data_IF_458359177223
#
_entry.id   IF_458359177223
#
_cell.length_a   1.000
_cell.length_b   1.000
_cell.length_c   1.000
_cell.angle_alpha   90.00
_cell.angle_beta   90.00
_cell.angle_gamma   90.00
#
_symmetry.space_group_name_H-M   'P 1'
#
loop_
_entity.id
_entity.type
_entity.pdbx_description
1 polymer ?
#
# COMPACT_ATOMS: atom_id res chain seq x y z
N UNK A 1 -11.98 -48.65 10.78
CA UNK A 1 -11.92 -48.38 9.15
C UNK A 1 -12.86 -47.91 8.52
N UNK A 2 -14.48 -48.61 8.51
CA UNK A 2 -15.75 -47.93 7.93
C UNK A 2 -15.91 -46.82 8.76
N UNK A 3 -15.10 -45.83 9.26
CA UNK A 3 -15.72 -44.67 10.24
C UNK A 3 -14.98 -43.42 8.77
N UNK A 4 -13.62 -44.27 8.39
CA UNK A 4 -13.07 -43.18 7.67
C UNK A 4 -13.46 -43.53 6.15
N UNK A 5 -14.12 -44.69 5.74
CA UNK A 5 -14.61 -44.77 4.27
C UNK A 5 -15.92 -43.65 3.85
N UNK A 6 -16.58 -44.31 4.99
CA UNK A 6 -17.89 -43.15 4.90
C UNK A 6 -17.61 -41.73 5.05
N UNK A 7 -16.33 -40.98 5.91
CA UNK A 7 -16.18 -39.96 5.82
C UNK A 7 -15.88 -39.42 4.27
N UNK A 8 -15.00 -40.03 3.41
CA UNK A 8 -14.44 -39.89 2.39
C UNK A 8 -16.00 -40.09 1.63
N UNK A 9 -16.34 -41.01 1.36
CA UNK A 9 -17.94 -41.03 0.66
C UNK A 9 -18.51 -40.15 0.92
N UNK A 10 -18.93 -39.18 2.14
CA UNK A 10 -19.81 -37.91 2.46
C UNK A 10 -19.19 -37.20 2.14
N UNK A 11 -17.80 -36.94 1.92
CA UNK A 11 -17.20 -35.80 1.55
C UNK A 11 -17.21 -35.64 -0.13
N UNK A 12 -17.32 -36.91 -0.46
CA UNK A 12 -17.16 -36.86 -1.97
C UNK A 12 -18.98 -36.31 -2.56
N UNK A 13 -19.50 -36.62 -1.77
CA UNK A 13 -21.03 -36.83 -1.78
C UNK A 13 -21.36 -34.90 -1.82
N UNK A 14 -20.85 -34.28 -0.92
CA UNK A 14 -20.69 -33.13 -0.56
C UNK A 14 -19.98 -32.42 -1.21
N UNK A 15 -19.01 -32.73 -2.43
CA UNK A 15 -18.05 -32.19 -3.20
C UNK A 15 -18.86 -32.28 -4.53
N UNK A 16 -19.81 -33.21 -4.44
CA UNK A 16 -20.37 -33.36 -5.90
C UNK A 16 -21.86 -32.22 -5.87
N UNK A 17 -22.53 -32.30 -4.36
CA UNK A 17 -23.39 -30.98 -4.46
C UNK A 17 -22.98 -30.16 -4.90
N UNK A 18 -21.32 -29.37 -4.14
CA UNK A 18 -20.66 -28.32 -3.80
C UNK A 18 -20.03 -28.06 -5.80
N UNK A 19 -20.38 -28.95 -6.89
CA UNK A 19 -20.48 -28.71 -8.14
C UNK A 19 -21.68 -28.31 -8.61
N UNK A 20 -21.75 -26.92 -7.55
CA UNK A 20 -22.86 -26.08 -8.64
C UNK A 20 -23.09 -26.55 -10.54
N UNK A 21 -23.85 -27.14 -10.49
CA UNK A 21 -23.99 -28.40 -11.70
C UNK A 21 -24.06 -27.10 -12.66
N UNK A 22 -23.16 -27.43 -13.67
CA UNK A 22 -23.72 -26.73 -15.11
C UNK A 22 -25.18 -27.56 -15.32
N UNK A 23 -25.89 -27.81 -14.94
CA UNK A 23 -27.14 -28.29 -15.28
C UNK A 23 -28.12 -27.03 -15.65
N UNK A 24 -27.60 -27.47 -17.17
CA UNK A 24 -28.99 -27.09 -18.16
C UNK A 24 -29.82 -25.65 -18.22
N UNK A 25 -28.89 -24.69 -17.81
CA UNK A 25 -29.05 -23.24 -18.02
C UNK A 25 -29.78 -23.10 -19.48
N UNK A 26 -31.29 -23.73 -20.27
CA UNK A 26 -31.44 -23.64 -21.33
C UNK A 26 -31.43 -22.23 -21.77
N UNK A 27 -29.98 -21.67 -22.35
CA UNK A 27 -29.88 -20.04 -22.89
C UNK A 27 -30.83 -19.89 -23.72
N UNK A 28 -32.09 -19.32 -23.89
CA UNK A 28 -32.12 -18.62 -25.42
C UNK A 28 -31.60 -18.45 -26.54
N UNK A 29 -31.98 -19.41 -28.16
CA UNK A 29 -31.07 -19.44 -28.86
C UNK A 29 -29.81 -18.21 -29.23
N UNK A 30 -30.51 -16.87 -28.92
CA UNK A 30 -30.05 -15.57 -29.17
C UNK A 30 -28.80 -15.45 -28.24
N UNK A 31 -28.89 -15.89 -26.75
CA UNK A 31 -27.66 -15.91 -25.92
C UNK A 31 -26.93 -17.06 -25.71
N UNK A 32 -27.13 -17.72 -26.77
CA UNK A 32 -26.30 -19.06 -27.23
C UNK A 32 -25.28 -18.99 -28.04
N UNK A 33 -25.72 -18.54 -29.18
CA UNK A 33 -25.02 -17.67 -30.35
C UNK A 33 -24.08 -16.06 -29.65
N UNK A 34 -24.45 -15.39 -28.42
CA UNK A 34 -23.39 -14.51 -28.55
C UNK A 34 -22.51 -15.39 -27.46
N UNK A 35 -22.60 -16.72 -26.23
CA UNK A 35 -21.61 -17.20 -25.50
C UNK A 35 -20.50 -17.55 -26.34
N UNK A 36 -21.37 -18.09 -27.90
CA UNK A 36 -20.36 -18.59 -28.73
C UNK A 36 -19.28 -17.79 -29.58
N UNK A 37 -19.72 -16.25 -29.86
CA UNK A 37 -19.23 -15.34 -30.32
C UNK A 37 -18.03 -14.88 -29.37
N UNK A 38 -18.17 -14.90 -28.36
CA UNK A 38 -17.78 -14.20 -26.98
C UNK A 38 -16.79 -15.50 -26.55
N UNK A 39 -17.02 -16.81 -27.24
CA UNK A 39 -15.62 -17.74 -26.73
C UNK A 39 -14.88 -17.76 -27.88
N UNK A 40 -14.83 -17.52 -28.92
CA UNK A 40 -14.39 -17.62 -30.04
C UNK A 40 -13.27 -16.48 -30.28
N UNK A 41 -13.63 -14.98 -29.44
CA UNK A 41 -12.62 -14.31 -29.26
C UNK A 41 -11.51 -14.16 -28.93
N UNK A 42 -9.99 -13.81 -29.86
CA UNK A 42 -8.89 -14.13 -29.25
C UNK A 42 -8.90 -13.08 -28.11
N UNK A 43 -9.31 -11.50 -28.27
CA UNK A 43 -8.88 -10.44 -27.44
C UNK A 43 -9.75 -9.66 -27.31
N UNK A 44 -10.01 -9.13 -25.58
CA UNK A 44 -10.56 -8.25 -25.22
C UNK A 44 -10.36 -7.26 -25.72
N UNK A 45 -11.40 -6.10 -26.55
CA UNK A 45 -10.59 -4.79 -26.87
C UNK A 45 -11.50 -3.55 -26.02
N UNK A 46 -10.22 -2.84 -25.72
CA UNK A 46 -10.92 -1.65 -24.84
C UNK A 46 -10.28 -0.65 -25.70
N UNK A 47 -11.53 0.22 -25.89
CA UNK A 47 -11.03 2.18 -26.20
C UNK A 47 -10.20 2.54 -25.39
N UNK A 48 -9.74 3.83 -26.47
CA UNK A 48 -8.79 4.68 -25.48
C UNK A 48 -9.59 5.53 -24.50
N UNK A 49 -10.56 5.66 -24.04
CA UNK A 49 -11.24 6.20 -23.50
C UNK A 49 -11.47 4.60 -22.09
N UNK A 50 -10.54 4.04 -22.34
CA UNK A 50 -10.95 2.55 -20.96
C UNK A 50 -12.07 1.79 -20.93
N UNK A 51 -12.96 2.20 -21.87
CA UNK A 51 -14.49 1.44 -22.09
C UNK A 51 -14.26 0.03 -22.82
N UNK A 52 -14.62 -1.03 -22.19
CA UNK A 52 -14.93 -2.36 -22.77
C UNK A 52 -15.31 -2.29 -24.50
N UNK A 53 -15.47 -2.89 -24.89
CA UNK A 53 -16.47 -3.45 -26.54
C UNK A 53 -17.67 -2.76 -26.28
N UNK A 54 -18.60 -2.01 -26.42
CA UNK A 54 -20.17 -2.07 -25.71
C UNK A 54 -20.82 -2.78 -26.69
N UNK A 55 -20.38 -4.16 -27.60
CA UNK A 55 -21.01 -4.81 -28.53
C UNK A 55 -21.87 -5.67 -27.76
N UNK A 56 -20.68 -6.49 -26.89
CA UNK A 56 -21.07 -8.14 -26.35
C UNK A 56 -22.05 -7.28 -25.20
N UNK A 57 -21.28 -6.40 -24.31
CA UNK A 57 -22.00 -5.70 -23.33
C UNK A 57 -23.67 -5.45 -22.99
N UNK A 58 -23.40 -4.82 -24.45
CA UNK A 58 -25.44 -4.73 -24.41
C UNK A 58 -25.97 -5.35 -24.99
N UNK A 59 -25.38 -6.32 -25.77
CA UNK A 59 -26.45 -7.71 -26.15
C UNK A 59 -26.67 -8.30 -24.25
N UNK A 60 -25.49 -8.96 -23.73
CA UNK A 60 -25.71 -9.44 -22.39
C UNK A 60 -26.56 -8.70 -21.73
N UNK A 61 -26.35 -7.52 -21.17
CA UNK A 61 -27.47 -6.00 -21.01
C UNK A 61 -29.00 -6.52 -21.62
N UNK A 62 -29.47 -6.82 -22.85
CA UNK A 62 -30.56 -6.58 -23.23
C UNK A 62 -31.42 -7.88 -22.77
N UNK A 63 -30.49 -9.27 -23.11
CA UNK A 63 -31.30 -10.29 -22.88
C UNK A 63 -30.91 -10.91 -21.61
N UNK A 64 -29.98 -11.04 -20.36
CA UNK A 64 -29.38 -11.97 -19.76
C UNK A 64 -30.28 -10.60 -18.12
N UNK A 65 -31.33 -11.47 -17.55
CA UNK A 65 -30.89 -11.21 -15.99
C UNK A 65 -30.01 -11.38 -15.21
N UNK A 66 -29.94 -11.49 -13.98
CA UNK A 66 -28.96 -11.34 -12.92
C UNK A 66 -29.02 -13.06 -12.78
N UNK A 67 -29.98 -13.79 -12.76
CA UNK A 67 -30.06 -15.57 -12.49
C UNK A 67 -29.40 -16.15 -13.80
N UNK A 68 -29.49 -15.31 -15.41
CA UNK A 68 -28.78 -15.44 -16.24
C UNK A 68 -27.34 -15.63 -16.24
N UNK A 69 -26.77 -14.53 -15.75
CA UNK A 69 -25.66 -14.35 -15.93
C UNK A 69 -24.23 -14.64 -15.00
N UNK A 70 -25.11 -15.02 -13.67
CA UNK A 70 -24.67 -15.37 -12.46
C UNK A 70 -23.82 -16.93 -13.31
N UNK A 71 -24.51 -17.64 -13.34
CA UNK A 71 -24.01 -19.00 -14.04
C UNK A 71 -22.75 -18.77 -15.03
N UNK A 72 -22.70 -17.49 -16.28
CA UNK A 72 -21.60 -17.58 -16.85
C UNK A 72 -20.84 -17.20 -16.55
N UNK A 73 -20.90 -16.61 -14.86
CA UNK A 73 -19.22 -16.73 -14.57
C UNK A 73 -18.50 -17.79 -13.82
N UNK A 74 -19.08 -19.05 -14.03
CA UNK A 74 -18.80 -20.12 -13.88
C UNK A 74 -19.09 -21.04 -15.45
N UNK A 75 -18.52 -20.21 -16.50
CA UNK A 75 -18.48 -20.77 -18.14
C UNK A 75 -16.81 -21.31 -18.14
N UNK A 76 -17.06 -22.36 -19.25
CA UNK A 76 -15.21 -22.90 -18.95
C UNK A 76 -14.38 -21.87 -20.17
N UNK A 77 -15.01 -20.92 -20.50
CA UNK A 77 -14.72 -19.93 -21.53
C UNK A 77 -14.32 -18.92 -20.80
N UNK A 78 -12.91 -18.19 -20.73
CA UNK A 78 -12.69 -16.88 -19.74
C UNK A 78 -12.98 -16.32 -19.67
N UNK A 79 -13.09 -15.58 -21.42
CA UNK A 79 -13.64 -14.55 -21.78
C UNK A 79 -15.23 -14.50 -21.81
N UNK A 80 -16.27 -15.91 -21.50
CA UNK A 80 -17.50 -15.56 -21.32
C UNK A 80 -17.77 -14.84 -19.90
N UNK A 81 -16.78 -15.35 -18.26
CA UNK A 81 -16.34 -15.30 -17.08
C UNK A 81 -16.08 -14.16 -17.24
N UNK A 82 -15.32 -13.23 -17.90
CA UNK A 82 -15.09 -11.29 -17.87
C UNK A 82 -16.32 -11.01 -18.23
N UNK A 83 -16.53 -11.42 -19.28
CA UNK A 83 -17.79 -10.26 -19.81
C UNK A 83 -19.18 -10.30 -18.69
N UNK A 84 -19.48 -11.51 -18.75
CA UNK A 84 -20.27 -11.97 -17.38
C UNK A 84 -19.89 -10.98 -16.15
N UNK A 85 -18.73 -11.30 -15.39
CA UNK A 85 -18.53 -10.16 -14.10
C UNK A 85 -18.28 -8.68 -14.29
N UNK A 86 -17.63 -8.93 -15.18
CA UNK A 86 -18.10 -7.07 -15.65
C UNK A 86 -19.70 -6.70 -15.70
N UNK A 87 -20.55 -7.40 -16.69
CA UNK A 87 -21.56 -6.84 -16.90
C UNK A 87 -22.38 -7.19 -15.22
N UNK A 88 -22.69 -7.96 -14.79
CA UNK A 88 -22.81 -8.44 -13.46
C UNK A 88 -22.31 -7.03 -12.41
N UNK A 89 -21.09 -6.37 -12.25
CA UNK A 89 -20.73 -5.65 -11.41
C UNK A 89 -20.85 -4.08 -11.82
N UNK A 90 -21.34 -4.12 -12.64
CA UNK A 90 -21.33 -2.64 -13.52
C UNK A 90 -22.84 -2.08 -13.58
N UNK A 91 -23.55 -2.91 -13.74
CA UNK A 91 -24.93 -2.91 -14.06
C UNK A 91 -26.26 -3.45 -13.06
N UNK A 92 -25.61 -4.05 -12.35
CA UNK A 92 -26.71 -4.82 -11.24
C UNK A 92 -26.32 -4.67 -9.72
N UNK A 93 -26.85 -4.11 -8.89
CA UNK A 93 -27.33 -3.74 -7.18
C UNK A 93 -26.82 -4.76 -6.31
N UNK A 94 -27.64 -6.15 -6.78
CA UNK A 94 -27.55 -7.28 -5.59
C UNK A 94 -27.17 -8.17 -6.62
N UNK A 95 -26.05 -8.62 -6.69
CA UNK A 95 -25.20 -9.32 -7.08
C UNK A 95 -24.68 -10.55 -6.49
N UNK A 96 -24.60 -11.73 -6.36
CA UNK A 96 -24.08 -12.60 -4.70
C UNK A 96 -22.49 -12.59 -5.08
N UNK A 97 -22.12 -11.74 -4.84
CA UNK A 97 -20.52 -11.31 -5.03
C UNK A 97 -19.61 -12.52 -3.84
N UNK A 98 -19.39 -12.92 -2.73
CA UNK A 98 -19.22 -13.33 -2.05
C UNK A 98 -19.07 -14.34 -2.77
N UNK A 99 -19.65 -15.28 -3.24
CA UNK A 99 -20.05 -16.88 -3.57
C UNK A 99 -19.20 -16.31 -4.98
N UNK A 100 -19.09 -15.51 -5.51
CA UNK A 100 -18.45 -15.23 -7.37
C UNK A 100 -16.67 -14.97 -6.49
N UNK A 101 -17.05 -14.54 -5.57
CA UNK A 101 -15.40 -13.97 -5.22
C UNK A 101 -14.47 -15.30 -4.43
N UNK A 102 -15.29 -16.06 -3.97
CA UNK A 102 -14.95 -17.41 -3.18
C UNK A 102 -14.81 -18.42 -4.23
N UNK A 103 -15.20 -19.00 -5.41
CA UNK A 103 -14.92 -19.03 -6.43
C UNK A 103 -13.91 -18.79 -7.50
N UNK A 104 -13.87 -17.98 -7.91
CA UNK A 104 -12.75 -16.82 -8.72
C UNK A 104 -11.08 -16.93 -8.31
N UNK A 105 -11.23 -17.11 -6.24
CA UNK A 105 -9.95 -16.48 -6.05
C UNK A 105 -8.90 -17.11 -6.26
N UNK A 106 -8.96 -18.33 -6.45
CA UNK A 106 -8.11 -19.02 -7.30
C UNK A 106 -8.23 -19.53 -8.79
N UNK A 107 -8.66 -18.51 -9.48
CA UNK A 107 -8.83 -19.16 -11.01
C UNK A 107 -7.45 -18.56 -11.67
N UNK A 108 -6.76 -19.60 -12.65
CA UNK A 108 -5.91 -19.11 -12.55
C UNK A 108 -6.38 -19.30 -14.57
N UNK A 109 -6.77 -19.01 -14.79
CA UNK A 109 -7.44 -18.44 -16.50
C UNK A 109 -7.09 -16.89 -16.22
N UNK A 110 -6.56 -16.58 -17.90
CA UNK A 110 -6.37 -15.38 -18.45
C UNK A 110 -7.20 -15.03 -19.38
N UNK A 111 -7.23 -13.69 -19.68
CA UNK A 111 -7.42 -13.14 -21.04
C UNK A 111 -6.50 -12.01 -21.37
N UNK A 112 -6.80 -11.98 -22.64
CA UNK A 112 -6.05 -11.06 -23.71
C UNK A 112 -6.24 -9.88 -23.76
N UNK A 113 -6.13 -9.03 -23.06
CA UNK A 113 -6.66 -7.41 -23.45
C UNK A 113 -5.87 -6.41 -23.85
N UNK A 114 -6.70 -6.00 -24.85
CA UNK A 114 -5.65 -4.53 -26.02
C UNK A 114 -6.38 -3.33 -25.58
N UNK A 115 -5.94 -2.81 -25.17
CA UNK A 115 -5.84 -1.13 -24.89
C UNK A 115 -5.41 -0.45 -26.36
N UNK A 116 -6.21 0.43 -26.86
CA UNK A 116 -5.66 1.83 -27.66
C UNK A 116 -5.59 2.77 -26.96
N UNK A 117 -4.12 3.28 -27.45
CA UNK A 117 -3.77 4.58 -26.53
C UNK A 117 -5.14 5.94 -26.90
N UNK A 118 -4.44 6.75 -26.21
CA UNK A 118 -5.06 8.25 -26.31
C UNK A 118 -4.49 8.47 -27.78
N UNK A 119 -5.21 9.39 -28.38
CA UNK A 119 -4.81 9.78 -30.20
C UNK A 119 -3.71 10.73 -29.74
N UNK A 120 -3.71 11.63 -28.11
CA UNK A 120 -2.90 12.37 -27.74
C UNK A 120 -1.40 12.14 -27.48
N UNK A 121 -1.01 10.68 -27.06
CA UNK A 121 0.10 10.07 -26.84
C UNK A 121 1.08 10.01 -28.17
N UNK A 122 1.24 10.37 -29.19
CA UNK A 122 2.06 9.44 -30.28
C UNK A 122 1.74 8.79 -31.26
N UNK A 123 2.65 7.91 -31.72
CA UNK A 123 2.59 6.99 -32.78
C UNK A 123 1.22 5.74 -32.30
N UNK A 124 0.23 5.41 -32.60
CA UNK A 124 -0.83 4.58 -32.53
C UNK A 124 -0.36 3.21 -32.16
N UNK A 125 0.34 2.81 -31.35
CA UNK A 125 0.76 1.29 -30.76
C UNK A 125 -0.30 0.66 -30.01
N UNK A 126 -0.99 -0.45 -30.08
CA UNK A 126 -1.95 -0.73 -29.23
C UNK A 126 -0.99 -1.85 -28.17
N UNK A 127 -1.56 -1.27 -27.18
CA UNK A 127 -1.20 -2.05 -25.98
C UNK A 127 -1.63 -3.42 -25.03
N UNK A 128 -1.04 -4.46 -25.70
CA UNK A 128 -1.81 -5.47 -25.17
C UNK A 128 -0.97 -6.53 -23.99
N UNK A 129 -1.95 -6.93 -23.13
CA UNK A 129 -1.05 -7.70 -21.82
C UNK A 129 -2.06 -8.85 -21.53
N UNK A 130 -1.49 -9.76 -21.17
CA UNK A 130 -2.51 -10.78 -20.42
C UNK A 130 -2.80 -10.35 -19.18
N UNK A 131 -4.19 -10.31 -18.53
CA UNK A 131 -4.80 -10.52 -17.17
C UNK A 131 -5.23 -11.57 -16.32
N UNK A 132 -4.79 -12.11 -15.57
CA UNK A 132 -5.63 -13.43 -14.40
C UNK A 132 -6.87 -13.14 -13.96
N UNK A 133 -7.97 -13.39 -14.45
CA UNK A 133 -9.12 -13.62 -14.19
C UNK A 133 -9.14 -13.50 -12.21
N UNK A 134 -8.68 -14.30 -11.65
CA UNK A 134 -8.86 -14.06 -10.10
C UNK A 134 -8.75 -12.97 -9.68
N UNK A 135 -7.73 -12.15 -10.20
CA UNK A 135 -7.40 -10.40 -10.49
C UNK A 135 -8.54 -9.37 -10.51
N UNK A 136 -8.71 -10.14 -11.68
CA UNK A 136 -9.96 -8.95 -12.29
C UNK A 136 -11.12 -9.30 -11.35
N UNK A 137 -11.58 -10.37 -11.16
CA UNK A 137 -12.83 -10.74 -10.26
C UNK A 137 -12.85 -10.18 -8.84
N UNK A 138 -11.86 -10.37 -8.25
CA UNK A 138 -11.54 -9.11 -7.09
C UNK A 138 -11.24 -7.66 -7.06
N UNK A 139 -11.23 -7.17 -8.44
CA UNK A 139 -10.87 -5.83 -8.76
C UNK A 139 -12.31 -5.22 -9.11
N UNK A 140 -12.92 -6.26 -9.61
CA UNK A 140 -14.35 -5.77 -10.72
C UNK A 140 -15.57 -5.57 -9.46
N UNK A 141 -15.28 -6.67 -8.06
CA UNK A 141 -16.34 -6.80 -6.99
C UNK A 141 -15.57 -5.59 -5.73
N UNK A 142 -14.61 -5.38 -5.90
CA UNK A 142 -13.88 -4.29 -5.18
C UNK A 142 -13.66 -5.28 -3.61
N UNK A 143 -12.59 -4.58 -2.70
CA UNK A 143 -11.79 -4.56 -1.97
C UNK A 143 -11.26 -3.22 -1.13
N UNK A 144 -11.06 -3.63 -0.12
CA UNK A 144 -10.47 -1.90 0.72
C UNK A 144 -8.90 -1.93 -0.22
N UNK A 145 -8.47 -2.97 0.24
CA UNK A 145 -6.93 -2.87 -1.17
C UNK A 145 -7.31 -2.67 -2.41
N UNK A 146 -8.07 -2.25 -3.13
CA UNK A 146 -8.81 -1.99 -4.54
C UNK A 146 -8.98 -0.67 -4.72
N UNK A 147 -8.05 0.13 -6.07
CA UNK A 147 -8.41 1.22 -5.61
C UNK A 147 -9.69 1.26 -6.87
N UNK A 148 -9.76 2.84 -7.28
CA UNK A 148 -10.41 2.42 -9.07
C UNK A 148 -10.00 0.98 -9.41
N UNK A 149 -11.07 0.59 -9.93
CA UNK A 149 -10.35 -0.74 -11.15
C UNK A 149 -9.68 0.00 -12.62
N UNK A 150 -8.34 0.45 -12.95
CA UNK A 150 -7.80 0.87 -13.77
C UNK A 150 -7.78 0.16 -14.84
N UNK A 151 -8.91 -0.24 -15.80
CA UNK A 151 -8.41 -0.36 -16.86
C UNK A 151 -7.72 1.11 -17.44
N UNK A 152 -6.51 1.03 -17.89
CA UNK A 152 -5.38 2.77 -17.85
C UNK A 152 -6.63 3.65 -18.52
N UNK A 153 -6.63 4.72 -18.34
CA UNK A 153 -7.50 5.58 -18.61
C UNK A 153 -8.86 5.57 -19.05
N UNK A 154 -9.75 5.11 -18.44
CA UNK A 154 -11.01 4.62 -18.19
C UNK A 154 -11.76 5.60 -17.01
N UNK A 155 -12.77 6.56 -17.63
CA UNK A 155 -13.26 7.38 -16.53
C UNK A 155 -14.44 6.02 -15.70
N UNK A 156 -14.30 5.99 -14.74
CA UNK A 156 -15.60 5.69 -13.94
C UNK A 156 -16.01 4.01 -13.95
N UNK A 157 -14.95 3.26 -14.16
CA UNK A 157 -15.57 2.42 -13.48
C UNK A 157 -14.92 1.62 -12.15
N UNK A 158 -16.11 2.08 -11.62
CA UNK A 158 -16.32 1.75 -9.95
C UNK A 158 -16.47 0.65 -9.09
N UNK A 159 -15.69 -0.08 -8.43
CA UNK A 159 -15.70 -1.62 -8.24
C UNK A 159 -17.03 -1.82 -7.66
N UNK A 160 -17.91 -2.99 -7.54
CA UNK A 160 -19.37 -2.88 -7.50
C UNK A 160 -19.41 -2.30 -6.15
N UNK A 161 -18.85 -3.26 -5.08
CA UNK A 161 -18.95 -3.13 -3.31
C UNK A 161 -18.53 -1.17 -3.40
N UNK A 162 -17.97 -0.39 -3.68
CA UNK A 162 -17.55 1.25 -3.66
C UNK A 162 -19.03 1.57 -4.93
N UNK A 163 -19.50 1.06 -5.56
CA UNK A 163 -20.61 1.82 -6.08
C UNK A 163 -22.12 1.87 -5.35
N UNK A 164 -22.34 0.41 -4.98
CA UNK A 164 -23.07 0.25 -4.27
C UNK A 164 -23.53 0.60 -2.69
N UNK A 165 -21.77 1.19 -2.46
CA UNK A 165 -21.86 1.69 -1.15
C UNK A 165 -21.84 0.95 -0.22
N UNK A 166 -21.73 -0.46 -0.28
CA UNK A 166 -21.80 -1.69 0.32
C UNK A 166 -20.40 -1.99 1.22
N UNK A 167 -20.47 -1.40 2.34
CA UNK A 167 -19.05 -1.30 3.28
C UNK A 167 -19.05 -2.82 4.46
N UNK A 168 -20.24 -3.53 4.53
CA UNK A 168 -19.81 -4.93 4.82
C UNK A 168 -18.98 -5.73 3.73
N UNK A 169 -19.99 -5.93 2.43
CA UNK A 169 -19.73 -6.85 2.21
C UNK A 169 -17.72 -6.34 1.54
N UNK A 170 -17.13 -5.17 1.66
CA UNK A 170 -16.13 -5.27 1.55
C UNK A 170 -15.44 -5.73 2.81
N UNK A 171 -15.53 -5.75 4.15
CA UNK A 171 -15.21 -6.03 4.99
C UNK A 171 -15.64 -7.52 4.81
N UNK A 172 -16.39 -8.62 4.29
CA UNK A 172 -16.27 -9.61 3.85
C UNK A 172 -15.59 -10.26 2.81
N UNK A 173 -14.95 -9.37 1.68
CA UNK A 173 -14.39 -9.76 0.54
C UNK A 173 -12.49 -9.71 1.40
N UNK A 174 -12.48 -8.87 2.23
CA UNK A 174 -11.05 -8.35 2.64
C UNK A 174 -11.13 -8.92 3.88
N UNK A 175 -12.33 -10.05 4.23
CA UNK A 175 -12.01 -11.05 5.47
C UNK A 175 -11.55 -12.66 4.40
N UNK A 176 -12.44 -13.04 3.14
CA UNK A 176 -12.06 -14.12 2.35
C UNK A 176 -10.70 -13.88 1.93
N UNK A 177 -9.92 -12.52 1.15
CA UNK A 177 -8.99 -12.43 1.11
C UNK A 177 -8.10 -12.71 1.90
N UNK A 178 -8.30 -12.68 2.78
CA UNK A 178 -6.93 -12.89 4.11
C UNK A 178 -6.94 -14.48 4.71
N UNK A 179 -8.67 -14.85 4.98
CA UNK A 179 -8.33 -16.11 5.46
C UNK A 179 -8.58 -17.01 3.90
N UNK A 180 -8.77 -17.15 3.41
CA UNK A 180 -8.43 -18.04 2.08
C UNK A 180 -7.13 -17.76 1.77
N UNK A 181 -6.11 -19.28 1.23
CA UNK A 181 -4.91 -19.40 0.30
C UNK A 181 -5.42 -18.35 -0.85
N UNK A 182 -4.33 -17.55 -1.08
CA UNK A 182 -4.33 -16.93 -2.58
C UNK A 182 -2.84 -16.73 -2.66
N UNK A 183 -2.61 -16.10 -4.18
CA UNK A 183 -1.20 -15.15 -4.17
C UNK A 183 -1.65 -14.15 -5.46
N UNK A 184 -2.99 -13.64 -4.52
CA UNK A 184 -3.12 -11.96 -5.23
C UNK A 184 -2.50 -11.04 -4.64
N UNK A 185 -1.98 -9.83 -5.39
CA UNK A 185 -1.58 -8.64 -4.85
C UNK A 185 -2.46 -8.02 -3.73
N UNK A 186 -3.37 -8.22 -4.43
CA UNK A 186 -4.84 -7.53 -3.11
C UNK A 186 -4.92 -7.33 -1.89
N UNK A 187 -4.37 -9.35 -1.37
CA UNK A 187 -4.34 -9.73 -0.13
C UNK A 187 -2.83 -9.04 0.12
N UNK A 188 -1.80 -8.90 -0.47
CA UNK A 188 -0.62 -8.13 0.06
C UNK A 188 -1.15 -6.80 0.41
N UNK A 189 -1.59 -6.03 -0.42
CA UNK A 189 -2.15 -4.58 -0.38
C UNK A 189 -2.72 -4.54 0.82
N UNK A 190 -3.64 -5.45 1.23
CA UNK A 190 -4.86 -5.56 2.19
C UNK A 190 -3.78 -5.26 4.01
N UNK A 191 -2.97 -6.48 3.62
CA UNK A 191 -2.10 -6.84 5.02
C UNK A 191 -0.95 -5.67 5.22
N UNK A 192 -0.60 -5.02 4.16
CA UNK A 192 0.54 -3.73 4.07
C UNK A 192 -0.20 -2.62 4.71
N UNK A 193 -1.44 -2.20 3.85
CA UNK A 193 -1.61 -0.73 3.83
C UNK A 193 -3.01 -0.71 4.42
N UNK A 194 -3.87 -1.92 5.22
CA UNK A 194 -4.58 -1.80 6.25
C UNK A 194 -3.91 -1.62 7.71
N UNK A 195 -5.23 -1.04 8.52
CA UNK A 195 -5.35 -1.35 10.12
C UNK A 195 -5.81 -2.93 9.79
N UNK A 196 -5.68 -3.12 11.47
CA UNK A 196 -5.83 -4.89 11.29
C UNK A 196 -7.32 -5.40 11.46
N UNK A 197 -7.61 -6.46 10.65
CA UNK A 197 -9.03 -6.75 10.97
C UNK A 197 -9.17 -7.92 11.89
N UNK A 198 -9.94 -7.49 13.14
CA UNK A 198 -9.86 -8.44 14.57
C UNK A 198 -10.24 -9.66 14.03
N UNK A 199 -11.03 -9.88 12.94
CA UNK A 199 -11.58 -11.53 12.87
C UNK A 199 -10.66 -12.22 12.14
N UNK A 200 -9.50 -11.62 11.69
CA UNK A 200 -8.32 -12.14 10.46
C UNK A 200 -7.72 -12.64 11.29
N UNK A 201 -7.38 -12.21 12.72
CA UNK A 201 -5.94 -12.41 13.62
C UNK A 201 -5.39 -13.91 13.54
N UNK A 202 -6.43 -14.81 13.58
CA UNK A 202 -6.00 -16.56 13.44
C UNK A 202 -5.57 -17.24 11.71
N UNK A 203 -6.38 -16.48 10.94
CA UNK A 203 -5.78 -16.37 9.86
C UNK A 203 -3.82 -16.03 9.46
N UNK A 204 -3.71 -14.58 9.94
CA UNK A 204 -2.44 -14.53 9.74
C UNK A 204 -1.89 -14.79 10.30
N UNK A 205 -1.79 -14.92 11.49
CA UNK A 205 -0.74 -15.77 12.36
C UNK A 205 -0.60 -17.12 11.32
N UNK A 206 -1.48 -17.76 11.02
CA UNK A 206 -1.27 -19.06 10.35
C UNK A 206 -0.43 -18.61 9.25
N UNK A 207 -0.80 -17.76 8.64
CA UNK A 207 0.21 -17.26 7.07
C UNK A 207 1.31 -17.34 7.46
N UNK A 208 1.74 -16.54 8.38
CA UNK A 208 3.29 -16.92 9.21
C UNK A 208 3.53 -17.88 9.72
N UNK A 209 3.18 -19.12 10.28
CA UNK A 209 3.62 -20.41 10.23
C UNK A 209 4.13 -20.51 9.05
N UNK A 210 2.55 -20.90 7.72
CA UNK A 210 2.69 -22.20 7.06
C UNK A 210 3.78 -21.80 5.67
N UNK A 211 3.46 -20.27 5.51
CA UNK A 211 4.51 -20.30 4.36
C UNK A 211 5.24 -19.39 3.88
N UNK A 212 6.03 -19.03 5.61
CA UNK A 212 7.48 -18.13 6.01
C UNK A 212 6.81 -16.69 5.36
N UNK A 213 5.44 -15.95 5.59
CA UNK A 213 5.17 -14.92 4.96
C UNK A 213 5.20 -13.73 5.77
N UNK A 214 6.54 -13.12 5.03
CA UNK A 214 7.00 -11.92 5.49
C UNK A 214 5.83 -10.57 5.55
N UNK A 215 4.63 -10.45 4.42
CA UNK A 215 3.64 -9.74 4.61
C UNK A 215 2.43 -9.71 5.44
N UNK A 216 2.44 -11.11 5.96
CA UNK A 216 1.67 -12.07 6.95
C UNK A 216 2.37 -11.29 8.24
N UNK A 217 3.59 -11.25 8.41
CA UNK A 217 4.29 -10.98 9.67
C UNK A 217 4.29 -9.94 10.14
N UNK A 218 4.45 -8.25 8.98
CA UNK A 218 4.37 -7.10 9.29
C UNK A 218 2.68 -7.11 9.65
N UNK A 219 1.70 -7.61 8.95
CA UNK A 219 -0.03 -7.15 9.27
C UNK A 219 0.17 -8.36 11.22
N UNK A 220 0.82 -9.12 11.24
CA UNK A 220 1.03 -9.67 12.14
C UNK A 220 1.29 -8.60 13.71
N UNK A 221 2.21 -7.99 13.19
CA UNK A 221 2.60 -7.42 14.61
C UNK A 221 1.74 -6.17 14.35
N UNK A 222 0.95 -5.35 13.60
CA UNK A 222 -0.07 -4.17 13.88
C UNK A 222 -0.95 -4.74 14.56
N UNK A 223 -1.49 -5.99 14.89
CA UNK A 223 -2.23 -6.41 16.31
C UNK A 223 -1.31 -6.00 18.14
N UNK A 224 -0.45 -6.40 17.97
CA UNK A 224 0.25 -5.31 18.74
C UNK A 224 -0.06 -6.48 20.15
N UNK A 225 -0.12 -7.52 20.05
CA UNK A 225 0.38 -8.53 20.72
C UNK A 225 0.63 -8.72 21.74
N UNK A 226 1.49 -8.71 23.30
CA UNK A 226 2.22 -9.18 23.89
C UNK A 226 2.83 -10.45 23.73
N UNK A 227 2.05 -11.63 23.31
CA UNK A 227 1.97 -13.21 23.04
C UNK A 227 2.89 -12.88 22.15
N UNK A 228 2.14 -12.36 21.50
CA UNK A 228 3.33 -12.57 19.76
C UNK A 228 4.62 -12.28 19.84
N UNK A 229 5.60 -11.62 20.56
CA UNK A 229 7.00 -10.73 20.21
C UNK A 229 7.75 -11.84 19.96
N UNK A 230 8.12 -12.92 20.78
CA UNK A 230 8.89 -14.00 20.25
C UNK A 230 8.83 -14.81 19.24
N UNK A 231 7.29 -15.32 18.88
CA UNK A 231 7.13 -15.61 17.32
C UNK A 231 7.37 -14.62 16.42
N UNK A 232 7.11 -13.52 16.74
CA UNK A 232 7.31 -12.43 15.63
C UNK A 232 8.66 -12.67 15.38
N UNK A 233 9.61 -11.98 16.50
CA UNK A 233 11.36 -12.39 16.50
C UNK A 233 11.73 -13.32 16.01
N UNK A 234 11.11 -14.63 16.40
CA UNK A 234 11.83 -15.54 15.08
C UNK A 234 11.21 -16.18 13.96
N UNK A 235 10.71 -15.50 13.50
CA UNK A 235 9.90 -15.54 11.94
C UNK A 235 10.39 -14.24 11.68
N UNK A 236 11.31 -13.34 11.27
CA UNK A 236 12.17 -12.38 10.82
C UNK A 236 12.48 -13.19 9.75
N UNK A 237 13.10 -12.38 8.53
CA UNK A 237 14.06 -13.03 7.78
C UNK A 237 14.96 -12.97 8.03
N UNK A 238 15.84 -13.93 7.37
CA UNK A 238 17.38 -14.42 8.45
C UNK A 238 18.30 -13.53 8.06
N UNK A 239 18.29 -12.74 6.59
CA UNK A 239 18.99 -11.43 5.99
C UNK A 239 18.39 -10.31 6.13
N UNK A 240 19.02 -9.34 5.90
CA UNK A 240 17.97 -8.12 5.43
C UNK A 240 18.25 -8.11 3.71
N UNK A 241 17.33 -8.25 2.91
CA UNK A 241 17.41 -8.31 1.46
C UNK A 241 17.84 -7.11 1.26
N UNK A 242 18.45 -6.77 -0.10
CA UNK A 242 18.88 -5.10 -0.46
C UNK A 242 17.63 -5.11 -1.06
N UNK A 243 16.55 -5.56 -1.63
CA UNK A 243 15.27 -5.51 -2.33
C UNK A 243 14.08 -5.45 -1.67
N UNK A 244 14.20 -5.81 -0.12
CA UNK A 244 12.94 -6.27 1.01
C UNK A 244 13.44 -6.12 2.01
N UNK A 245 14.32 -5.04 2.39
CA UNK A 245 14.65 -4.80 3.76
C UNK A 245 13.20 -4.12 4.66
N UNK A 246 11.90 -3.48 4.17
CA UNK A 246 11.33 -3.03 4.24
C UNK A 246 10.31 -4.06 5.32
N UNK A 247 10.42 -5.45 5.40
CA UNK A 247 9.32 -6.50 5.39
C UNK A 247 10.24 -6.37 6.84
N UNK A 248 11.42 -6.55 7.22
CA UNK A 248 12.37 -6.90 8.59
C UNK A 248 12.20 -5.56 9.38
N UNK A 249 12.08 -4.60 8.84
CA UNK A 249 12.04 -3.05 9.83
C UNK A 249 10.45 -2.93 10.00
N UNK A 250 9.60 -2.99 9.10
CA UNK A 250 8.10 -2.98 9.53
C UNK A 250 7.63 -3.28 11.04
N UNK A 251 8.06 -4.51 11.13
CA UNK A 251 7.53 -5.31 12.24
C UNK A 251 8.10 -4.32 13.59
N UNK A 252 9.07 -3.64 13.94
CA UNK A 252 9.51 -2.42 14.74
C UNK A 252 8.56 -1.26 14.66
N UNK A 253 8.50 -1.27 13.65
CA UNK A 253 7.91 0.19 13.42
C UNK A 253 6.27 0.33 13.76
N UNK A 254 5.90 -0.92 13.53
CA UNK A 254 4.04 -1.57 14.07
C UNK A 254 3.91 -1.63 15.26
N UNK A 255 5.10 -2.28 15.46
CA UNK A 255 4.80 -2.84 16.97
C UNK A 255 5.60 -2.62 18.13
N UNK A 256 5.94 -1.50 18.76
CA UNK A 256 6.82 -0.44 19.86
C UNK A 256 7.12 -1.63 20.80
N UNK A 257 7.87 -2.44 21.23
CA UNK A 257 8.05 -3.29 22.36
C UNK A 257 9.61 -3.19 23.31
N UNK A 258 9.71 -3.39 24.49
CA UNK A 258 11.10 -3.11 24.65
C UNK A 258 12.08 -4.45 24.58
N UNK A 259 11.45 -5.79 24.65
CA UNK A 259 12.14 -7.20 23.81
C UNK A 259 11.92 -6.73 22.41
N UNK A 260 11.71 -6.20 21.75
CA UNK A 260 11.46 -5.50 20.27
C UNK A 260 12.93 -4.55 19.93
N UNK A 261 12.66 -3.81 20.68
CA UNK A 261 13.98 -3.07 20.57
C UNK A 261 15.16 -3.43 21.23
N UNK A 262 15.44 -4.26 22.16
CA UNK A 262 16.43 -4.93 22.68
C UNK A 262 17.46 -5.98 21.70
N UNK A 263 16.34 -6.90 20.89
CA UNK A 263 16.52 -7.29 19.59
C UNK A 263 17.32 -6.42 18.16
N UNK A 264 16.76 -5.61 18.74
CA UNK A 264 16.53 -4.56 17.42
C UNK A 264 17.95 -4.18 17.48
N UNK A 265 17.87 -3.07 18.85
CA UNK A 265 19.60 -2.47 19.49
C UNK A 265 20.85 -3.97 19.51
N UNK A 266 20.78 -4.70 19.30
CA UNK A 266 21.74 -6.01 18.84
C UNK A 266 21.68 -6.67 17.29
N UNK A 267 21.08 -5.74 16.42
CA UNK A 267 21.88 -5.83 15.19
C UNK A 267 22.04 -4.56 14.40
N UNK A 268 22.30 -3.71 15.39
CA UNK A 268 22.87 -2.08 14.82
C UNK A 268 24.20 -2.40 13.93
N UNK A 269 25.24 -3.05 14.23
CA UNK A 269 26.46 -3.33 13.16
C UNK A 269 25.77 -3.49 11.89
N UNK A 270 24.90 -4.16 11.54
CA UNK A 270 24.39 -4.57 9.78
C UNK A 270 23.28 -3.45 9.25
N UNK A 271 22.52 -2.81 10.72
CA UNK A 271 21.13 -2.56 10.39
C UNK A 271 21.36 -1.00 10.14
N UNK A 272 22.26 0.28 11.13
CA UNK A 272 22.63 1.16 11.00
C UNK A 272 23.00 1.96 9.20
N UNK A 273 22.74 1.57 8.29
CA UNK A 273 22.76 2.31 6.71
C UNK A 273 21.37 2.53 6.40
N UNK A 274 20.51 1.47 7.00
CA UNK A 274 18.78 1.42 6.42
C UNK A 274 18.67 2.65 7.28
N UNK A 275 17.23 3.54 6.32
CA UNK A 275 16.40 4.49 6.67
C UNK A 275 15.55 4.10 7.90
N UNK A 276 15.30 2.80 7.29
CA UNK A 276 13.65 2.05 8.21
C UNK A 276 14.44 1.47 9.07
N UNK A 277 15.52 1.66 9.35
CA UNK A 277 16.41 1.18 10.90
C UNK A 277 16.19 2.41 11.75
N UNK A 278 16.57 3.84 11.37
CA UNK A 278 16.13 4.86 11.91
C UNK A 278 14.81 5.59 12.06
N UNK A 279 13.80 4.85 11.23
CA UNK A 279 12.52 4.80 11.45
C UNK A 279 11.56 4.06 12.18
N UNK A 280 12.36 3.23 12.83
CA UNK A 280 12.04 1.94 13.69
C UNK A 280 12.36 2.84 15.08
N UNK A 281 13.69 3.10 15.12
CA UNK A 281 13.97 4.00 16.30
C UNK A 281 13.37 5.17 17.21
N UNK A 282 13.65 5.82 16.36
CA UNK A 282 12.38 6.97 16.38
C UNK A 282 11.46 7.05 17.37
N UNK A 283 10.63 6.31 16.83
CA UNK A 283 9.50 5.57 17.38
C UNK A 283 8.87 5.14 18.87
N UNK A 284 10.38 4.78 19.42
CA UNK A 284 10.51 4.42 20.94
C UNK A 284 10.51 5.35 21.61
N UNK A 285 10.64 7.08 21.35
CA UNK A 285 11.06 8.27 22.18
C UNK A 285 11.41 8.03 23.31
N UNK A 286 12.39 7.45 24.05
CA UNK A 286 13.27 6.90 25.19
C UNK A 286 14.28 7.21 25.10
N UNK A 287 15.61 7.24 26.05
CA UNK A 287 17.03 7.61 26.26
C UNK A 287 17.83 6.74 25.60
N UNK A 288 17.48 5.43 25.83
CA UNK A 288 17.72 4.29 25.00
C UNK A 288 17.97 4.60 23.59
N UNK A 289 16.98 4.92 22.88
CA UNK A 289 16.55 5.23 21.79
C UNK A 289 17.21 6.47 20.97
N UNK A 290 17.45 7.32 21.75
CA UNK A 290 18.17 8.49 21.58
C UNK A 290 19.36 8.32 21.55
N UNK A 291 20.29 7.52 22.08
CA UNK A 291 22.21 6.86 22.45
C UNK A 291 21.99 6.20 21.50
N UNK A 292 21.17 5.18 20.66
CA UNK A 292 20.96 4.43 19.87
C UNK A 292 21.29 5.35 18.46
N UNK A 293 20.14 6.65 18.63
CA UNK A 293 20.42 7.29 17.21
C UNK A 293 21.30 7.90 17.31
N UNK A 294 22.18 8.57 17.98
CA UNK A 294 23.55 8.79 18.08
C UNK A 294 24.90 7.90 17.51
N UNK A 295 24.60 6.98 18.32
CA UNK A 295 25.20 6.12 17.28
C UNK A 295 24.94 5.26 15.78
N UNK A 296 24.05 5.68 15.82
CA UNK A 296 24.03 5.67 13.94
C UNK A 296 24.26 6.93 13.37
N UNK A 297 24.61 7.65 13.83
CA UNK A 297 25.10 8.94 12.70
C UNK A 297 26.52 9.44 13.24
N UNK A 298 27.37 8.83 14.33
CA UNK A 298 28.63 8.72 14.56
C UNK A 298 29.15 7.36 13.61
N UNK A 299 28.51 6.33 13.33
CA UNK A 299 28.92 5.32 12.43
C UNK A 299 28.57 5.59 10.91
N UNK A 300 27.65 6.05 10.86
CA UNK A 300 27.21 6.40 9.69
C UNK A 300 27.74 7.49 8.63
N UNK A 301 28.18 8.41 9.76
CA UNK A 301 29.60 9.32 9.07
C UNK A 301 30.85 8.47 9.48
N UNK A 302 31.27 8.10 10.05
CA UNK A 302 32.47 7.05 9.75
C UNK A 302 32.84 6.04 8.29
N UNK A 303 31.77 5.69 8.49
CA UNK A 303 31.22 4.21 7.78
C UNK A 303 30.78 4.42 6.25
N UNK A 304 30.13 5.56 5.92
CA UNK A 304 29.25 5.76 4.35
C UNK A 304 30.11 6.48 3.44
N UNK A 305 29.63 6.46 2.38
CA UNK A 305 30.29 7.96 1.70
C UNK A 305 29.19 9.00 1.99
N UNK A 306 30.19 10.03 1.64
CA UNK A 306 29.45 12.14 1.87
C UNK A 306 27.55 11.43 1.34
N UNK A 307 27.78 10.69 0.07
CA UNK A 307 26.41 10.98 -0.44
C UNK A 307 25.04 9.96 0.40
N UNK A 308 25.40 8.77 0.53
CA UNK A 308 24.76 7.80 1.51
C UNK A 308 24.43 8.15 2.85
N UNK A 309 25.67 9.51 3.49
CA UNK A 309 25.52 9.75 5.02
C UNK A 309 24.44 10.83 4.66
N UNK A 310 24.33 11.87 3.74
CA UNK A 310 23.42 12.89 3.09
C UNK A 310 22.24 12.19 3.23
N UNK A 311 22.12 11.44 2.22
CA UNK A 311 21.13 10.39 1.83
C UNK A 311 19.89 9.94 3.22
N UNK A 312 20.90 9.37 3.96
CA UNK A 312 20.07 8.91 5.54
C UNK A 312 19.79 9.89 6.20
N UNK A 313 20.66 10.63 6.48
CA UNK A 313 20.88 12.00 7.32
C UNK A 313 19.26 12.88 6.98
N UNK A 314 18.91 13.21 5.74
CA UNK A 314 17.88 13.60 5.80
C UNK A 314 16.67 12.71 5.92
N UNK A 315 16.67 11.62 5.62
CA UNK A 315 15.90 10.73 6.22
C UNK A 315 15.47 10.81 7.65
N UNK A 316 16.52 11.08 8.34
CA UNK A 316 16.50 10.81 9.99
C UNK A 316 15.86 12.11 9.98
N UNK A 317 16.16 13.18 9.81
CA UNK A 317 15.67 14.38 10.05
C UNK A 317 14.07 14.94 9.60
N UNK A 318 13.61 13.66 8.89
CA UNK A 318 12.33 13.81 8.25
C UNK A 318 11.25 12.90 9.31
N UNK A 319 12.17 11.92 9.82
CA UNK A 319 11.94 10.55 10.70
C UNK A 319 11.58 11.15 12.12
N UNK A 320 12.38 11.94 12.67
CA UNK A 320 12.33 12.52 13.81
C UNK A 320 11.65 14.27 13.93
N UNK A 321 11.19 14.46 12.77
CA UNK A 321 10.55 15.81 12.69
C UNK A 321 9.18 14.75 12.73
N UNK A 322 8.60 13.70 12.31
CA UNK A 322 7.72 13.33 12.06
C UNK A 322 6.85 12.99 12.91
N UNK A 323 7.88 12.15 14.39
CA UNK A 323 7.52 11.73 15.22
C UNK A 323 8.31 12.10 16.51
N UNK A 324 8.26 13.92 16.22
CA UNK A 324 8.97 14.58 17.22
C UNK A 324 8.53 14.31 18.88
N UNK A 325 10.41 14.48 19.62
CA UNK A 325 9.77 14.82 20.98
C UNK A 325 10.90 15.58 21.39
N UNK A 326 10.73 16.19 22.25
CA UNK A 326 11.73 16.86 22.94
C UNK A 326 12.98 16.60 23.07
N UNK A 327 13.13 15.28 24.04
CA UNK A 327 14.08 14.16 23.71
C UNK A 327 14.98 14.51 22.80
N UNK A 328 14.53 14.57 21.40
CA UNK A 328 15.25 14.50 20.13
C UNK A 328 15.54 15.69 19.80
N UNK A 329 15.50 16.84 20.45
CA UNK A 329 15.56 18.44 19.97
C UNK A 329 17.10 18.40 19.82
N UNK A 330 18.10 18.53 20.50
CA UNK A 330 19.12 18.89 20.24
C UNK A 330 19.95 18.26 19.15
N UNK A 331 19.62 16.85 19.11
CA UNK A 331 19.59 15.64 18.15
C UNK A 331 19.52 16.10 17.08
N UNK A 332 18.35 16.63 16.85
CA UNK A 332 17.76 17.55 15.58
C UNK A 332 18.39 18.55 15.23
N UNK A 333 18.57 19.44 15.89
CA UNK A 333 19.19 20.83 15.53
C UNK A 333 20.68 20.62 15.11
N UNK A 334 21.84 19.62 16.09
CA UNK A 334 22.95 18.96 15.19
C UNK A 334 23.07 18.54 13.95
N UNK A 335 21.52 17.65 13.48
CA UNK A 335 21.59 17.39 12.16
C UNK A 335 21.32 18.21 10.87
N UNK A 336 20.45 19.61 11.36
CA UNK A 336 20.01 20.37 10.21
C UNK A 336 21.33 21.29 10.16
N UNK A 337 21.84 21.48 11.00
CA UNK A 337 22.86 22.68 11.67
C UNK A 337 24.48 22.03 11.09
N UNK A 338 24.51 20.53 10.98
CA UNK A 338 25.57 20.16 9.85
C UNK A 338 25.68 20.56 8.24
N UNK A 339 24.30 20.20 7.73
CA UNK A 339 23.96 20.86 6.16
C UNK A 339 22.77 21.42 6.34
N UNK A 340 22.83 23.20 6.56
CA UNK A 340 21.43 23.47 6.72
C UNK A 340 20.69 23.85 5.15
N UNK A 341 19.59 23.40 5.07
CA UNK A 341 18.91 23.82 3.56
C UNK A 341 18.41 24.55 3.87
N UNK A 342 17.59 25.57 2.81
CA UNK A 342 16.30 26.37 2.64
C UNK A 342 14.90 25.31 3.08
N UNK A 343 14.73 24.18 2.35
CA UNK A 343 13.39 23.67 2.97
C UNK A 343 13.47 23.00 4.63
N UNK A 344 14.45 23.12 5.19
CA UNK A 344 14.87 22.96 6.73
C UNK A 344 14.08 24.01 7.25
N UNK A 345 13.90 25.04 6.89
CA UNK A 345 12.78 25.89 7.97
C UNK A 345 11.23 25.33 8.51
N UNK A 346 11.15 24.51 7.19
CA UNK A 346 9.74 24.21 8.02
C UNK A 346 9.52 23.54 9.41
N UNK A 347 10.98 23.32 9.75
CA UNK A 347 11.00 22.43 11.10
C UNK A 347 11.30 23.24 12.31
N UNK A 348 11.18 24.64 12.03
CA UNK A 348 11.78 25.72 12.82
C UNK A 348 10.62 26.01 13.98
N UNK A 349 9.56 25.56 13.36
CA UNK A 349 7.86 25.85 14.19
C UNK A 349 7.82 25.44 15.70
N UNK A 350 8.71 24.17 15.33
CA UNK A 350 8.87 22.92 16.69
C UNK A 350 9.87 23.60 17.70
N UNK A 351 10.89 23.82 16.91
CA UNK A 351 12.20 23.93 17.33
C UNK A 351 12.04 24.90 18.19
N UNK A 352 11.62 26.37 17.91
CA UNK A 352 10.87 27.58 18.20
C UNK A 352 10.81 27.45 20.37
N UNK A 353 9.73 26.52 20.15
CA UNK A 353 9.22 26.01 21.74
C UNK A 353 10.33 25.82 22.71
N UNK A 354 11.51 24.83 22.02
CA UNK A 354 12.73 24.61 22.74
C UNK A 354 13.97 25.17 22.83
N UNK A 355 14.34 25.94 22.02
CA UNK A 355 14.93 27.06 21.70
C UNK A 355 15.77 27.76 20.87
N UNK A 356 14.80 29.22 21.35
CA UNK A 356 14.18 29.86 20.50
C UNK A 356 15.67 30.68 19.79
N UNK A 357 16.69 31.00 20.48
CA UNK A 357 18.11 31.36 20.09
C UNK A 357 18.80 30.59 19.21
N UNK A 358 18.92 29.29 19.42
CA UNK A 358 19.42 28.38 18.50
C UNK A 358 18.70 28.04 17.43
N UNK A 359 17.25 28.58 17.55
CA UNK A 359 16.11 28.46 16.04
C UNK A 359 16.57 29.40 15.32
N UNK A 360 16.76 30.52 15.86
CA UNK A 360 16.63 32.04 15.28
C UNK A 360 18.24 31.93 14.62
N UNK A 361 19.34 31.42 15.08
CA UNK A 361 20.53 31.21 14.52
C UNK A 361 20.34 29.97 13.65
N UNK A 362 19.86 29.09 13.37
CA UNK A 362 19.72 28.00 11.98
C UNK A 362 18.83 28.73 11.17
N UNK A 363 18.22 29.22 11.24
CA UNK A 363 17.04 30.09 10.37
C UNK A 363 18.06 31.00 9.46
N UNK A 364 19.23 32.02 10.31
CA UNK A 364 19.77 32.95 9.87
C UNK A 364 20.86 31.95 9.00
N UNK A 365 21.44 30.81 9.21
CA UNK A 365 22.31 30.25 8.57
C UNK A 365 21.84 29.25 7.63
N UNK A 366 20.72 28.85 7.63
CA UNK A 366 19.67 28.51 6.30
C UNK A 366 19.25 29.73 5.17
N UNK A 367 19.25 30.74 5.64
CA UNK A 367 19.15 32.06 4.55
C UNK A 367 20.39 32.24 4.10
N UNK A 368 21.40 31.94 4.37
CA UNK A 368 23.05 32.22 4.30
C UNK A 368 22.82 31.17 2.85
N UNK A 369 22.29 30.12 2.68
CA UNK A 369 22.46 29.08 2.34
C UNK A 369 22.46 29.25 0.37
N UNK A 370 23.82 29.41 -0.41
CA UNK A 370 23.62 29.17 -1.94
C UNK A 370 23.61 28.30 -2.15
N UNK A 371 22.73 28.36 -3.31
CA UNK A 371 22.53 26.93 -4.30
C UNK A 371 23.57 27.16 -5.66
N UNK A 372 23.73 26.90 -6.13
CA UNK A 372 24.90 26.80 -7.39
C UNK A 372 23.90 26.66 -8.79
N UNK A 373 22.28 26.41 -8.47
CA UNK A 373 21.55 25.86 -9.76
C UNK A 373 20.49 27.55 -9.82
N UNK A 374 20.58 28.24 -8.60
CA UNK A 374 19.42 29.29 -8.61
C UNK A 374 20.02 30.05 -7.44
N UNK A 375 19.66 31.36 -7.64
CA UNK A 375 20.01 32.59 -6.80
C UNK A 375 19.37 32.75 -5.04
N UNK A 376 19.82 33.10 -5.01
CA UNK A 376 19.13 33.75 -3.10
C UNK A 376 17.77 33.05 -2.75
N UNK A 377 17.81 32.06 -1.77
CA UNK A 377 16.54 31.74 -1.29
C UNK A 377 15.14 32.54 -0.89
N UNK A 378 15.74 34.09 -0.92
CA UNK A 378 15.18 35.06 -0.16
C UNK A 378 14.36 35.40 -1.59
N UNK A 379 13.30 34.75 -1.59
CA UNK A 379 12.14 35.05 -1.92
C UNK A 379 11.22 35.86 -0.49
N UNK A 380 10.29 36.70 -0.80
CA UNK A 380 9.75 37.50 -0.09
C UNK A 380 8.85 36.71 0.17
N UNK A 381 8.45 36.05 -0.48
CA UNK A 381 7.37 34.49 0.63
C UNK A 381 8.17 33.56 1.84
N UNK A 382 9.42 33.85 1.51
CA UNK A 382 10.42 32.83 2.16
C UNK A 382 10.26 33.70 3.65
N UNK A 383 11.01 34.76 3.28
CA UNK A 383 11.21 35.84 4.67
C UNK A 383 10.07 35.78 5.37
N UNK A 384 8.74 36.35 4.65
CA UNK A 384 7.20 36.74 5.03
C UNK A 384 6.95 35.87 6.32
N UNK A 385 6.72 34.20 5.61
CA UNK A 385 6.98 33.05 6.75
C UNK A 385 7.69 32.81 7.64
N UNK A 386 9.48 33.03 7.81
CA UNK A 386 9.83 33.35 8.55
C UNK A 386 9.57 34.39 9.93
N UNK A 387 8.89 35.56 9.09
CA UNK A 387 8.39 36.50 10.23
C UNK A 387 7.77 36.36 10.71
N UNK A 388 6.42 35.56 9.82
CA UNK A 388 5.33 35.27 10.39
C UNK A 388 5.27 33.99 11.93
N UNK A 389 6.73 33.26 11.36
CA UNK A 389 6.65 31.82 12.99
C UNK A 389 7.48 32.50 13.82
N UNK A 390 8.47 33.88 13.50
CA UNK A 390 9.12 34.51 14.77
C UNK A 390 8.30 35.14 15.49
N UNK A 391 7.59 36.16 14.79
CA UNK A 391 6.48 37.16 15.15
C UNK A 391 5.43 36.11 16.30
N UNK A 392 5.37 34.76 15.82
CA UNK A 392 4.61 33.81 16.73
C UNK A 392 5.06 33.20 17.99
N UNK A 393 6.14 33.03 17.43
CA UNK A 393 6.73 31.95 18.96
C UNK A 393 7.80 32.49 19.71
N UNK A 394 8.78 33.54 18.65
CA UNK A 394 9.55 34.08 19.40
C UNK A 394 9.56 36.02 19.11
N UNK A 395 8.82 36.54 19.44
CA UNK A 395 8.26 37.71 18.87
C UNK A 395 9.70 38.84 19.34
N UNK A 396 10.35 38.72 20.46
CA UNK A 396 11.04 39.40 20.52
C UNK A 396 12.43 39.47 19.91
N UNK A 397 12.93 38.47 19.05
CA UNK A 397 13.50 38.07 18.49
C UNK A 397 12.97 38.88 16.79
N UNK A 398 12.05 39.28 16.11
CA UNK A 398 11.73 39.59 15.15
C UNK A 398 12.36 41.76 14.88
N UNK A 399 12.69 42.00 15.28
CA UNK A 399 13.47 43.24 15.76
C UNK A 399 14.68 43.00 15.14
N UNK A 400 15.28 42.06 15.64
CA UNK A 400 16.57 41.41 15.47
C UNK A 400 16.86 40.95 13.56
N UNK A 401 15.42 40.14 13.43
CA UNK A 401 15.48 38.91 12.43
C UNK A 401 15.82 40.48 11.42
N UNK A 402 14.70 41.55 11.54
CA UNK A 402 14.99 42.43 10.28
C UNK A 402 16.05 43.24 9.82
N UNK A 403 17.07 43.15 11.27
CA UNK A 403 17.90 43.88 11.14
C UNK A 403 19.37 43.37 10.52
N UNK A 404 18.96 41.74 10.73
CA UNK A 404 20.18 40.43 9.87
C UNK A 404 19.96 40.23 8.88
N UNK A 405 18.77 40.04 8.38
CA UNK A 405 18.19 39.47 6.99
C UNK A 405 18.46 40.52 6.25
N UNK A 406 18.88 41.71 6.74
CA UNK A 406 19.67 42.79 5.36
C UNK A 406 21.12 42.40 5.15
N UNK A 407 21.31 41.93 6.09
CA UNK A 407 23.56 41.41 5.90
C UNK A 407 23.79 40.23 5.57
N UNK A 408 22.52 39.57 5.37
CA UNK A 408 23.07 38.30 4.55
C UNK A 408 22.91 38.63 3.00
N UNK A 409 24.16 37.92 2.74
CA UNK A 409 24.37 38.57 0.73
C UNK A 409 24.09 37.21 0.00
#
# INVERSE_FOLDING_TARGET
>A
MLYRLLAIILFSIFINELSFSQNNICYPPKIQEVIELISKEDIIKVNPAGVLDTHYVNILKTFADKDKLVPLTYHSSPKVRFFAIYVLTQYFDDIPFLKIAEKHLNDTSAVIIMEWPDISDGPITSNTYKEKLNKIFIELIGSAGVGCYELKNSYRNYPYLKRVKNEKGIREIDSLLICTPNKLQQTQNLLLGREPIKGCYKCVKKMVRKDNNYVALVALSKFKKKKDIHFILSHLPPFIPNNKNLYFFLPFIEFQHPVMFKFFKKKFSICFKYDLYSNAIVKYKNTEALELLKMVVEKSRKDLTKGEWDYLRQNLIREIWANFSDLYANLLFDLLEENPMPYHIQFANVLWKIDKERTYQFVLKTLSFKTSCRGSWKSDYFIDKIKRDINKYAPELLKRFNKDVLTID
#
